data_IF_585226471130
#
_entry.id   IF_585226471130
#
_cell.length_a   1.000
_cell.length_b   1.000
_cell.length_c   1.000
_cell.angle_alpha   90.00
_cell.angle_beta   90.00
_cell.angle_gamma   90.00
#
_symmetry.space_group_name_H-M   'P 1'
#
loop_
_entity.id
_entity.type
_entity.pdbx_description
1 polymer ?
#
# COMPACT_ATOMS: atom_id res chain seq x y z
N UNK A 1 31.10 9.04 10.74
CA UNK A 1 30.11 8.47 9.65
C UNK A 1 31.12 7.23 10.19
N UNK A 2 30.47 5.48 9.79
CA UNK A 2 31.16 4.22 9.27
C UNK A 2 30.93 4.17 7.89
N UNK A 3 31.57 3.42 7.67
CA UNK A 3 31.53 2.73 6.17
C UNK A 3 30.48 2.08 5.62
N UNK A 4 30.14 1.91 4.75
CA UNK A 4 28.49 0.58 4.05
C UNK A 4 29.23 -0.73 4.85
N UNK A 5 30.64 -0.84 4.89
CA UNK A 5 30.84 -2.49 4.50
C UNK A 5 31.39 -2.44 6.33
N UNK A 6 31.33 -1.62 7.29
CA UNK A 6 31.33 -2.00 8.17
C UNK A 6 30.10 -2.26 9.23
N UNK A 7 29.12 -2.12 8.51
CA UNK A 7 27.80 -3.10 9.38
C UNK A 7 27.72 -4.84 9.02
N UNK A 8 28.51 -4.90 7.80
CA UNK A 8 28.85 -6.19 7.75
C UNK A 8 29.68 -7.19 8.59
N UNK A 9 30.25 -6.40 9.17
CA UNK A 9 31.70 -7.18 10.36
C UNK A 9 30.96 -7.35 11.85
N UNK A 10 30.99 -8.78 12.45
CA UNK A 10 30.45 -8.76 13.74
C UNK A 10 30.90 -7.38 15.14
N UNK A 11 31.66 -7.69 14.77
CA UNK A 11 32.76 -6.41 16.14
C UNK A 11 32.33 -5.08 16.11
N UNK A 12 31.30 -4.53 14.65
CA UNK A 12 30.67 -3.39 14.44
C UNK A 12 29.38 -3.66 14.86
N UNK A 13 28.77 -4.09 14.55
CA UNK A 13 27.50 -4.34 15.38
C UNK A 13 27.26 -5.13 16.61
N UNK A 14 27.95 -5.41 17.16
CA UNK A 14 28.34 -6.00 18.71
C UNK A 14 28.79 -4.68 19.32
N UNK A 15 29.03 -3.31 18.78
CA UNK A 15 28.97 -2.11 19.84
C UNK A 15 27.93 -1.68 20.54
N UNK A 16 28.01 -1.16 21.73
CA UNK A 16 27.13 -0.36 22.83
C UNK A 16 26.42 0.02 21.53
N UNK A 17 25.11 0.42 21.71
CA UNK A 17 23.23 1.08 21.42
C UNK A 17 23.79 2.26 21.23
N UNK A 18 24.20 2.90 22.36
CA UNK A 18 24.18 4.36 22.37
C UNK A 18 25.32 4.93 21.26
N UNK A 19 26.12 4.27 20.88
CA UNK A 19 27.46 3.98 19.62
C UNK A 19 26.85 4.49 18.64
N UNK A 20 26.34 3.16 18.52
CA UNK A 20 25.69 2.79 17.13
C UNK A 20 24.48 3.71 16.82
N UNK A 21 23.70 4.01 17.98
CA UNK A 21 22.73 5.41 17.38
C UNK A 21 23.12 6.76 17.04
N UNK A 22 24.47 7.11 17.53
CA UNK A 22 25.30 8.27 17.23
C UNK A 22 25.46 8.20 15.92
N UNK A 23 25.26 7.25 14.95
CA UNK A 23 25.81 7.25 13.69
C UNK A 23 24.38 7.01 12.64
N UNK A 24 23.26 6.81 12.78
CA UNK A 24 22.03 6.94 12.01
C UNK A 24 21.88 8.83 11.69
N UNK A 25 21.76 10.03 12.52
CA UNK A 25 21.43 10.79 12.37
C UNK A 25 22.27 11.80 11.13
N UNK A 26 23.66 11.25 11.32
CA UNK A 26 24.81 11.73 10.17
C UNK A 26 24.31 11.20 9.00
N UNK A 27 23.75 10.37 8.88
CA UNK A 27 23.43 9.30 7.50
C UNK A 27 22.02 10.02 6.94
N UNK A 28 21.65 10.62 7.64
CA UNK A 28 20.01 11.27 7.29
C UNK A 28 20.33 11.37 5.44
N UNK A 29 20.80 12.39 4.99
CA UNK A 29 20.79 13.33 4.36
C UNK A 29 22.24 13.14 3.62
N UNK A 30 23.04 12.30 3.54
CA UNK A 30 24.44 11.78 2.73
C UNK A 30 24.56 11.87 1.22
N UNK A 31 25.53 12.51 1.15
CA UNK A 31 25.57 12.41 -0.57
C UNK A 31 25.99 10.99 -1.48
N UNK A 32 24.58 11.47 -2.06
CA UNK A 32 24.47 9.51 -2.84
C UNK A 32 25.84 9.08 -3.56
N UNK A 33 26.34 9.90 -3.89
CA UNK A 33 27.97 9.38 -5.09
C UNK A 33 29.05 9.03 -4.04
N UNK A 34 29.15 9.45 -2.86
CA UNK A 34 29.85 9.32 -1.76
C UNK A 34 29.21 7.95 -1.23
N UNK A 35 28.09 7.54 -0.88
CA UNK A 35 27.75 6.75 -0.57
C UNK A 35 27.73 5.34 -1.43
N UNK A 36 27.23 5.61 -2.46
CA UNK A 36 27.12 4.61 -3.58
C UNK A 36 28.88 4.01 -4.23
N UNK A 37 29.68 5.33 -3.99
CA UNK A 37 31.32 4.89 -4.02
C UNK A 37 31.80 3.50 -3.03
N UNK A 38 30.60 3.50 -1.67
CA UNK A 38 30.84 2.56 -0.84
C UNK A 38 30.24 1.37 -0.87
N UNK A 39 29.03 1.31 -1.34
CA UNK A 39 27.76 0.14 -1.71
C UNK A 39 28.62 -0.43 -3.41
N UNK A 40 29.17 -0.01 -4.11
CA UNK A 40 29.82 -0.24 -5.27
C UNK A 40 30.55 -2.25 -5.00
N UNK A 41 31.22 -1.67 -3.97
CA UNK A 41 32.10 -3.04 -4.21
C UNK A 41 31.19 -4.12 -2.74
N UNK A 42 29.95 -4.63 -2.71
CA UNK A 42 29.43 -4.94 -1.99
C UNK A 42 28.89 -5.76 -3.01
N UNK A 43 28.99 -5.36 -4.39
CA UNK A 43 27.87 -6.18 -5.89
C UNK A 43 28.51 -7.75 -5.47
N UNK A 44 27.31 -8.16 -6.03
CA UNK A 44 27.55 -9.30 -6.22
C UNK A 44 28.94 -9.96 -7.33
N UNK A 45 29.73 -10.94 -7.05
CA UNK A 45 30.78 -11.60 -8.00
C UNK A 45 29.54 -11.66 -9.31
N UNK A 46 30.57 -12.19 -10.38
CA UNK A 46 30.06 -12.25 -11.77
C UNK A 46 29.27 -13.70 -11.47
N UNK A 47 29.63 -14.81 -11.59
CA UNK A 47 29.13 -16.01 -11.65
C UNK A 47 27.46 -15.80 -10.69
N UNK A 48 27.63 -15.24 -9.62
CA UNK A 48 26.26 -15.05 -9.08
C UNK A 48 25.07 -13.88 -9.64
N UNK A 49 25.82 -13.14 -10.07
CA UNK A 49 24.75 -12.32 -11.24
C UNK A 49 24.43 -13.08 -12.65
N UNK A 50 25.19 -13.90 -13.04
CA UNK A 50 24.95 -14.80 -13.97
C UNK A 50 23.79 -15.40 -13.61
N UNK A 51 23.42 -16.40 -12.49
CA UNK A 51 22.75 -16.86 -11.63
C UNK A 51 21.91 -17.08 -11.28
N UNK A 52 21.27 -15.38 -10.92
CA UNK A 52 20.64 -14.48 -10.24
C UNK A 52 20.04 -14.18 -11.81
N UNK A 53 20.43 -13.66 -12.96
CA UNK A 53 20.08 -13.49 -14.11
C UNK A 53 19.31 -14.38 -14.83
N UNK A 54 19.69 -15.46 -14.72
CA UNK A 54 18.95 -17.35 -15.22
C UNK A 54 17.75 -17.18 -14.42
N UNK A 55 17.38 -16.84 -13.14
CA UNK A 55 16.59 -17.14 -12.15
C UNK A 55 15.47 -16.27 -12.61
N UNK A 56 16.00 -15.33 -12.77
CA UNK A 56 15.03 -13.66 -12.55
C UNK A 56 14.06 -14.05 -14.01
N UNK A 57 14.78 -14.17 -15.18
CA UNK A 57 14.68 -14.47 -16.54
C UNK A 57 13.26 -15.41 -16.73
N UNK A 58 13.93 -17.00 -15.96
CA UNK A 58 13.31 -17.91 -15.46
C UNK A 58 11.47 -17.29 -14.88
N UNK A 59 11.41 -16.81 -13.56
CA UNK A 59 10.83 -16.20 -12.83
C UNK A 59 9.82 -15.30 -13.79
N UNK A 60 10.46 -14.58 -14.82
CA UNK A 60 9.54 -13.45 -15.39
C UNK A 60 9.41 -14.12 -16.60
N UNK A 61 9.63 -15.11 -17.05
CA UNK A 61 8.69 -16.16 -18.24
C UNK A 61 7.75 -16.49 -18.12
N UNK A 62 7.96 -17.04 -16.57
CA UNK A 62 6.39 -17.80 -15.84
C UNK A 62 5.59 -16.60 -15.63
N UNK A 63 5.62 -15.80 -15.19
CA UNK A 63 4.91 -14.45 -14.67
C UNK A 63 4.05 -14.00 -16.43
N UNK A 64 4.67 -13.95 -17.45
CA UNK A 64 4.41 -13.81 -18.83
C UNK A 64 3.32 -14.43 -19.33
N UNK A 65 3.72 -16.30 -19.25
CA UNK A 65 3.29 -17.02 -19.56
C UNK A 65 1.80 -17.14 -18.98
N UNK A 66 1.58 -16.47 -17.74
CA UNK A 66 0.43 -16.94 -16.67
C UNK A 66 -0.84 -16.30 -17.27
N UNK A 67 -1.68 -16.69 -17.95
CA UNK A 67 -3.21 -15.72 -18.54
C UNK A 67 -4.16 -15.70 -17.42
N UNK A 68 -3.75 -16.48 -16.14
CA UNK A 68 -4.69 -16.22 -15.44
C UNK A 68 -4.26 -14.96 -14.39
N UNK A 69 -3.44 -14.16 -14.47
CA UNK A 69 -2.90 -13.49 -13.24
C UNK A 69 -2.71 -12.08 -14.16
N UNK A 70 -3.42 -10.65 -13.93
CA UNK A 70 -3.27 -9.36 -13.72
C UNK A 70 -3.83 -8.71 -15.33
N UNK A 71 -4.46 -9.35 -16.34
CA UNK A 71 -4.57 -8.95 -17.88
C UNK A 71 -5.75 -7.89 -17.78
N UNK A 72 -6.66 -8.02 -17.04
CA UNK A 72 -7.74 -7.52 -17.30
C UNK A 72 -7.17 -5.71 -16.68
N UNK A 73 -6.59 -5.66 -15.62
CA UNK A 73 -6.09 -4.38 -15.06
C UNK A 73 -5.37 -3.43 -15.79
N UNK A 74 -4.20 -4.79 -15.71
CA UNK A 74 -2.71 -4.11 -16.76
C UNK A 74 -3.19 -3.77 -17.96
N UNK A 75 -4.26 -5.08 -18.54
CA UNK A 75 -4.49 -4.26 -20.12
C UNK A 75 -5.56 -3.15 -20.20
N UNK A 76 -5.69 -3.05 -19.31
CA UNK A 76 -6.84 -1.28 -18.96
C UNK A 76 -5.95 -0.27 -18.61
N UNK A 77 -5.06 -0.47 -17.80
CA UNK A 77 -3.81 0.43 -17.52
C UNK A 77 -3.35 0.80 -18.50
N UNK A 78 -2.92 -0.11 -19.51
CA UNK A 78 -1.85 -0.41 -20.86
C UNK A 78 -2.52 0.34 -21.73
N UNK A 79 -3.72 -0.02 -21.95
CA UNK A 79 -4.35 0.43 -23.33
C UNK A 79 -5.34 1.84 -22.97
N UNK A 80 -5.94 2.21 -21.61
CA UNK A 80 -5.75 3.76 -21.07
C UNK A 80 -4.39 3.87 -20.42
N UNK A 81 -3.86 4.48 -20.94
CA UNK A 81 -1.98 4.86 -20.38
C UNK A 81 -3.22 6.08 -19.06
N UNK A 82 -2.39 5.64 -18.09
CA UNK A 82 -3.08 6.41 -17.07
C UNK A 82 -2.50 8.17 -16.75
N UNK A 83 -1.61 8.40 -17.83
CA UNK A 83 -0.69 9.27 -17.62
C UNK A 83 -2.04 10.33 -19.00
N UNK A 84 -3.28 9.73 -19.46
CA UNK A 84 -4.14 10.49 -20.04
C UNK A 84 -5.34 10.80 -19.02
N UNK A 85 -5.75 12.24 -19.79
CA UNK A 85 -7.40 12.61 -18.84
C UNK A 85 -8.19 11.57 -18.83
N UNK A 86 -8.42 11.07 -19.69
CA UNK A 86 -9.37 9.78 -19.80
C UNK A 86 -8.72 8.56 -18.97
N UNK A 87 -7.38 8.08 -18.71
CA UNK A 87 -7.42 7.16 -17.59
C UNK A 87 -7.55 7.50 -16.35
N UNK A 88 -6.98 8.80 -16.03
CA UNK A 88 -7.50 9.56 -14.98
C UNK A 88 -8.90 9.70 -14.49
N UNK A 89 -9.86 10.17 -15.22
CA UNK A 89 -11.71 9.99 -14.93
C UNK A 89 -11.76 8.71 -15.28
N UNK A 90 -11.49 7.60 -15.95
CA UNK A 90 -12.11 6.61 -15.44
C UNK A 90 -11.72 5.85 -14.08
N UNK A 91 -10.78 5.58 -13.45
CA UNK A 91 -9.78 5.90 -12.75
C UNK A 91 -10.98 6.69 -11.37
N UNK A 92 -11.50 8.16 -11.73
CA UNK A 92 -12.46 8.72 -10.70
C UNK A 92 -13.54 7.97 -10.47
N UNK A 93 -14.27 7.46 -11.82
CA UNK A 93 -15.62 6.97 -11.53
C UNK A 93 -15.36 5.56 -11.19
N UNK A 94 -14.35 4.50 -11.17
CA UNK A 94 -14.05 3.47 -10.41
C UNK A 94 -14.09 3.45 -9.30
N UNK A 95 -13.49 5.09 -8.53
CA UNK A 95 -13.40 4.78 -7.18
C UNK A 95 -14.64 5.38 -6.82
N UNK A 96 -15.52 6.33 -7.46
CA UNK A 96 -16.74 7.01 -6.87
C UNK A 96 -17.77 5.92 -7.06
N UNK A 97 -17.45 4.73 -7.63
CA UNK A 97 -18.61 3.47 -7.51
C UNK A 97 -18.15 2.88 -6.58
N UNK A 98 -16.79 2.43 -6.28
CA UNK A 98 -16.27 1.57 -5.25
C UNK A 98 -16.87 2.26 -3.67
N UNK A 99 -17.52 3.71 -3.69
CA UNK A 99 -18.24 4.41 -2.45
C UNK A 99 -19.67 4.03 -2.23
N UNK A 100 -20.18 3.72 -3.20
CA UNK A 100 -21.90 3.78 -3.53
C UNK A 100 -21.88 1.98 -2.85
N UNK A 101 -22.79 1.72 -1.95
CA UNK A 101 -22.73 0.50 -1.10
C UNK A 101 -23.85 0.06 -2.23
N UNK A 102 -24.86 0.21 -2.46
CA UNK A 102 -26.04 -0.23 -3.07
C UNK A 102 -25.59 0.03 -4.61
N UNK A 103 -26.06 -0.99 -5.26
CA UNK A 103 -26.27 -1.63 -7.14
C UNK A 103 -26.89 -0.58 -7.82
N UNK A 104 -28.02 -0.27 -7.01
CA UNK A 104 -29.18 0.28 -7.69
C UNK A 104 -28.99 2.32 -8.15
N UNK A 105 -27.75 2.38 -6.85
CA UNK A 105 -27.21 3.99 -7.15
C UNK A 105 -25.97 4.17 -7.58
N UNK A 106 -25.57 3.06 -7.82
CA UNK A 106 -24.03 3.07 -8.41
C UNK A 106 -24.41 2.85 -9.78
N UNK A 107 -25.32 2.12 -10.34
CA UNK A 107 -26.35 2.35 -11.79
C UNK A 107 -26.87 3.17 -12.32
N UNK A 108 -26.94 4.18 -11.28
CA UNK A 108 -27.96 4.95 -11.69
C UNK A 108 -27.08 6.26 -11.77
N UNK A 109 -25.78 6.32 -11.07
CA UNK A 109 -24.63 7.12 -11.10
C UNK A 109 -23.85 6.71 -12.28
N UNK A 110 -24.15 5.99 -13.11
CA UNK A 110 -22.73 5.02 -14.24
C UNK A 110 -24.17 5.59 -15.38
N UNK A 111 -25.30 5.46 -15.55
CA UNK A 111 -26.60 5.58 -16.18
C UNK A 111 -26.05 7.61 -16.21
N UNK A 112 -26.22 8.17 -15.27
CA UNK A 112 -25.97 9.38 -15.18
C UNK A 112 -24.85 10.39 -15.78
N UNK A 113 -23.48 9.59 -15.15
CA UNK A 113 -22.33 9.73 -16.22
C UNK A 113 -21.90 9.72 -17.46
N UNK A 114 -22.42 8.46 -17.39
CA UNK A 114 -21.21 7.31 -19.09
C UNK A 114 -22.78 8.40 -20.03
N UNK A 115 -23.88 8.75 -19.41
CA UNK A 115 -24.58 8.62 -20.28
C UNK A 115 -24.11 9.63 -22.27
N UNK A 116 -24.56 8.82 -23.37
CA UNK A 116 -23.59 9.30 -24.57
C UNK A 116 -23.89 10.99 -24.64
N UNK A 117 -24.57 11.67 -24.04
CA UNK A 117 -24.99 12.77 -24.35
C UNK A 117 -24.46 14.61 -23.68
N UNK A 118 -23.62 14.50 -23.03
CA UNK A 118 -23.33 15.91 -22.61
C UNK A 118 -21.98 15.78 -21.55
N UNK A 119 -20.70 14.64 -21.97
CA UNK A 119 -19.49 15.02 -21.12
C UNK A 119 -19.17 16.42 -20.94
N UNK A 120 -19.41 17.40 -22.06
CA UNK A 120 -18.78 18.92 -22.35
C UNK A 120 -19.34 19.86 -21.41
N UNK A 121 -21.47 19.64 -20.82
CA UNK A 121 -21.55 20.12 -20.27
C UNK A 121 -21.18 19.86 -18.56
N UNK A 122 -20.95 18.59 -18.64
CA UNK A 122 -20.74 18.24 -16.88
C UNK A 122 -19.13 18.60 -16.31
N UNK A 123 -18.77 18.74 -17.27
CA UNK A 123 -17.10 18.88 -17.16
C UNK A 123 -17.00 20.77 -16.73
N UNK A 124 -17.91 21.12 -17.06
CA UNK A 124 -18.12 22.59 -16.30
C UNK A 124 -18.26 22.94 -15.15
N UNK A 125 -19.16 22.33 -14.06
CA UNK A 125 -20.03 22.43 -13.56
C UNK A 125 -19.64 21.86 -11.94
N UNK A 126 -18.71 21.04 -11.91
CA UNK A 126 -18.02 20.52 -10.76
C UNK A 126 -16.78 20.40 -10.39
N UNK A 127 -16.57 21.70 -9.41
CA UNK A 127 -15.39 21.65 -8.79
C UNK A 127 -15.00 20.40 -7.86
N UNK A 128 -15.75 19.83 -7.78
CA UNK A 128 -15.77 18.95 -6.47
C UNK A 128 -15.37 17.46 -6.69
N UNK A 129 -15.05 16.90 -8.40
CA UNK A 129 -14.58 15.78 -9.19
C UNK A 129 -12.74 15.56 -9.29
N UNK A 130 -12.52 17.29 -9.16
CA UNK A 130 -10.97 17.11 -9.75
C UNK A 130 -9.94 18.09 -8.42
N UNK A 131 -10.59 17.87 -7.35
CA UNK A 131 -9.60 17.79 -6.21
C UNK A 131 -8.82 16.45 -5.92
N UNK A 132 -9.29 15.18 -6.17
CA UNK A 132 -8.51 14.33 -6.28
C UNK A 132 -7.99 13.52 -7.24
N UNK A 133 -8.28 14.09 -8.30
CA UNK A 133 -7.32 13.99 -9.23
C UNK A 133 -5.93 13.99 -9.23
N UNK A 134 -5.70 15.14 -8.86
CA UNK A 134 -4.08 15.68 -8.28
C UNK A 134 -3.92 14.83 -7.44
N UNK A 135 -4.28 14.09 -6.71
CA UNK A 135 -3.75 13.06 -5.66
C UNK A 135 -3.37 11.44 -6.49
N UNK A 136 -4.22 11.36 -7.08
CA UNK A 136 -4.12 10.06 -8.32
C UNK A 136 -2.93 10.37 -9.76
N UNK A 137 -3.16 11.85 -9.73
CA UNK A 137 -2.05 12.25 -11.16
C UNK A 137 -0.70 11.99 -10.17
N UNK A 138 -0.35 12.29 -9.11
CA UNK A 138 0.88 12.50 -8.39
C UNK A 138 1.34 10.94 -8.15
N UNK A 139 0.59 10.36 -7.53
CA UNK A 139 0.55 9.31 -7.13
C UNK A 139 1.04 8.08 -8.16
N UNK A 140 0.11 7.92 -9.15
CA UNK A 140 0.20 7.35 -10.39
C UNK A 140 1.39 7.47 -11.10
N UNK A 141 1.85 9.01 -11.56
CA UNK A 141 2.89 9.62 -12.42
C UNK A 141 3.75 10.11 -11.99
N UNK A 142 3.79 10.42 -10.43
CA UNK A 142 5.44 11.24 -9.88
C UNK A 142 4.72 12.44 -10.32
N UNK A 143 3.95 13.33 -10.70
CA UNK A 143 3.86 14.64 -11.42
C UNK A 143 2.82 15.20 -11.49
N UNK A 144 2.42 16.36 -10.34
CA UNK A 144 1.39 17.25 -9.97
C UNK A 144 0.96 17.78 -11.34
N UNK A 145 -0.26 16.75 -12.19
CA UNK A 145 -1.04 17.56 -12.93
C UNK A 145 -2.07 18.23 -12.47
N UNK A 146 -1.35 19.73 -12.79
CA UNK A 146 -2.09 20.96 -12.83
C UNK A 146 -3.29 20.39 -13.93
N UNK A 147 -4.46 20.63 -14.27
CA UNK A 147 -5.37 20.46 -15.66
C UNK A 147 -6.02 21.81 -15.58
N UNK A 148 -5.01 22.46 -16.37
CA UNK A 148 -5.28 23.97 -16.50
C UNK A 148 -6.56 23.63 -17.62
N UNK A 149 -7.55 24.65 -17.33
CA UNK A 149 -8.95 24.69 -18.48
C UNK A 149 -8.04 25.05 -20.11
N UNK A 150 -7.60 24.44 -20.41
CA UNK A 150 -7.17 24.89 -21.92
C UNK A 150 -7.75 24.57 -23.05
N UNK A 151 -8.87 25.07 -23.77
CA UNK A 151 -9.73 24.94 -24.76
C UNK A 151 -8.82 25.12 -25.86
N UNK A 152 -8.78 23.32 -26.33
CA UNK A 152 -8.45 23.23 -27.50
C UNK A 152 -9.61 21.97 -28.29
N UNK A 153 -10.24 22.45 -29.22
CA UNK A 153 -10.95 21.56 -29.51
C UNK A 153 -10.56 20.42 -31.01
N UNK A 154 -9.91 19.46 -30.03
CA UNK A 154 -9.74 18.41 -30.64
C UNK A 154 -11.16 17.06 -29.70
N UNK A 155 -11.43 16.44 -31.18
CA UNK A 155 -12.62 15.76 -30.99
C UNK A 155 -12.18 14.50 -29.54
N UNK A 156 -12.43 14.09 -28.39
CA UNK A 156 -11.83 13.64 -27.38
C UNK A 156 -11.90 12.08 -27.86
N UNK A 157 -11.62 11.38 -27.56
CA UNK A 157 -10.85 9.81 -28.52
C UNK A 157 -12.30 9.08 -27.45
N UNK A 158 -12.77 9.79 -26.49
CA UNK A 158 -13.64 9.07 -25.51
C UNK A 158 -14.82 8.90 -26.57
N UNK A 159 -15.39 10.07 -26.97
CA UNK A 159 -16.42 10.29 -28.26
C UNK A 159 -16.34 8.99 -29.32
N UNK A 160 -15.38 8.53 -29.50
CA UNK A 160 -15.15 6.71 -30.36
C UNK A 160 -15.03 5.98 -29.91
N UNK A 161 -15.04 5.82 -28.10
CA UNK A 161 -15.53 4.73 -27.56
C UNK A 161 -16.84 4.75 -27.39
N UNK A 162 -17.54 5.45 -26.48
CA UNK A 162 -18.70 5.41 -26.40
C UNK A 162 -20.17 5.29 -27.77
N UNK A 163 -19.23 6.29 -28.86
CA UNK A 163 -20.09 5.64 -30.24
C UNK A 163 -19.96 4.34 -30.35
N UNK A 164 -18.88 3.54 -29.81
CA UNK A 164 -18.86 2.53 -30.54
C UNK A 164 -19.08 0.85 -28.96
N UNK A 165 -19.15 1.51 -28.10
CA UNK A 165 -19.61 0.53 -27.05
C UNK A 165 -20.76 0.74 -26.58
N UNK A 166 -21.89 -0.03 -26.73
CA UNK A 166 -23.20 0.35 -25.68
C UNK A 166 -23.29 0.32 -24.23
N UNK A 167 -23.97 1.03 -23.81
CA UNK A 167 -23.36 1.34 -22.21
C UNK A 167 -23.58 -0.12 -21.10
N UNK A 168 -24.61 -1.16 -21.80
CA UNK A 168 -24.19 -2.57 -20.97
C UNK A 168 -22.73 -3.12 -20.88
N UNK A 169 -21.84 -2.53 -22.18
CA UNK A 169 -20.58 -3.10 -22.09
C UNK A 169 -19.49 -2.65 -21.28
N UNK A 170 -19.47 -1.10 -21.37
CA UNK A 170 -19.30 -0.25 -20.30
C UNK A 170 -19.34 -0.51 -19.08
N UNK A 171 -20.97 -0.69 -18.68
CA UNK A 171 -21.42 -1.20 -17.30
C UNK A 171 -20.60 -2.44 -16.82
N UNK A 172 -20.75 -3.71 -17.50
CA UNK A 172 -19.75 -5.04 -17.27
C UNK A 172 -18.52 -4.59 -16.99
N UNK A 173 -17.60 -3.52 -17.88
CA UNK A 173 -16.40 -3.34 -17.56
C UNK A 173 -16.05 -2.83 -16.28
N UNK A 174 -17.05 -1.78 -15.78
CA UNK A 174 -16.62 -1.49 -14.46
C UNK A 174 -16.87 -1.88 -13.17
N UNK A 175 -18.16 -2.53 -13.79
CA UNK A 175 -18.39 -4.43 -12.36
C UNK A 175 -17.52 -4.87 -12.52
N UNK A 176 -17.14 -5.51 -13.50
CA UNK A 176 -15.79 -6.46 -13.65
C UNK A 176 -14.99 -5.83 -13.09
N UNK A 177 -14.29 -4.34 -13.42
CA UNK A 177 -13.11 -3.41 -13.21
C UNK A 177 -13.28 -3.39 -11.09
N UNK A 178 -14.36 -3.02 -11.03
CA UNK A 178 -14.59 -3.17 -9.25
C UNK A 178 -14.31 -4.62 -8.26
N UNK A 179 -15.23 -5.88 -9.07
CA UNK A 179 -15.15 -6.85 -8.39
C UNK A 179 -13.55 -6.69 -8.62
N UNK A 180 -12.69 -6.38 -9.60
CA UNK A 180 -11.39 -7.24 -9.41
C UNK A 180 -10.35 -6.45 -8.37
N UNK A 181 -10.73 -5.26 -8.71
CA UNK A 181 -9.92 -4.15 -7.82
C UNK A 181 -10.05 -4.82 -6.25
N UNK A 182 -11.31 -5.03 -5.62
CA UNK A 182 -11.64 -5.01 -4.97
C UNK A 182 -10.79 -6.47 -4.08
N UNK A 183 -10.86 -7.36 -4.43
CA UNK A 183 -10.48 -8.66 -4.68
C UNK A 183 -8.87 -8.80 -4.66
N UNK A 184 -8.13 -7.82 -5.51
CA UNK A 184 -6.89 -7.87 -5.58
C UNK A 184 -6.20 -6.76 -4.62
N UNK A 185 -6.65 -6.06 -4.23
CA UNK A 185 -5.85 -4.72 -3.28
C UNK A 185 -6.32 -5.24 -1.70
N UNK A 186 -7.40 -5.88 -1.06
CA UNK A 186 -7.79 -6.34 -0.52
C UNK A 186 -8.21 -8.24 -0.24
N UNK A 187 -7.43 -9.01 0.68
CA UNK A 187 -7.70 -9.82 0.55
C UNK A 187 -9.31 -10.65 1.33
N UNK A 188 -9.71 -9.47 1.88
CA UNK A 188 -11.27 -9.67 2.36
C UNK A 188 -11.71 -8.14 3.15
N UNK A 189 -12.95 -8.19 3.00
CA UNK A 189 -13.91 -6.80 3.80
C UNK A 189 -13.47 -6.52 5.49
N UNK A 190 -12.56 -7.97 6.37
CA UNK A 190 -12.43 -8.01 7.51
C UNK A 190 -11.96 -8.87 7.49
N UNK A 191 -11.02 -9.30 8.86
CA UNK A 191 -10.37 -9.96 9.55
C UNK A 191 -10.94 -11.65 9.09
N UNK A 192 -12.02 -12.36 9.38
CA UNK A 192 -12.57 -13.10 9.11
C UNK A 192 -12.88 -13.75 8.10
N UNK A 193 -13.06 -12.90 6.82
CA UNK A 193 -13.14 -12.82 5.55
C UNK A 193 -11.53 -13.05 4.60
N UNK A 194 -10.47 -12.61 5.46
CA UNK A 194 -9.58 -12.45 4.95
C UNK A 194 -8.88 -14.03 5.43
N UNK A 195 -8.86 -14.49 6.65
CA UNK A 195 -9.15 -15.73 7.28
C UNK A 195 -9.17 -16.89 6.53
N UNK A 196 -10.14 -16.77 6.10
CA UNK A 196 -11.02 -17.77 5.38
C UNK A 196 -10.46 -17.77 3.97
N UNK A 197 -10.69 -16.85 2.74
CA UNK A 197 -9.59 -16.86 1.77
C UNK A 197 -8.43 -17.28 1.97
N UNK A 198 -7.32 -17.21 3.19
CA UNK A 198 -6.05 -17.22 2.56
C UNK A 198 -6.04 -18.83 2.67
N UNK A 199 -6.81 -19.84 2.81
CA UNK A 199 -6.66 -21.44 3.23
C UNK A 199 -6.31 -22.35 2.07
N UNK A 200 -6.98 -21.76 0.93
CA UNK A 200 -6.14 -22.72 -0.12
C UNK A 200 -4.82 -22.12 -0.60
N UNK A 201 -3.91 -21.09 -0.38
CA UNK A 201 -2.51 -20.79 -0.45
C UNK A 201 -1.60 -21.24 0.89
N UNK A 202 -2.30 -21.01 2.14
CA UNK A 202 -1.56 -21.92 3.25
C UNK A 202 -1.62 -23.47 3.20
N UNK A 203 -2.51 -24.22 2.49
CA UNK A 203 -2.13 -25.72 2.16
C UNK A 203 -1.11 -25.64 1.08
N UNK A 204 -0.75 -24.93 0.04
CA UNK A 204 0.60 -24.21 -0.65
C UNK A 204 1.58 -24.28 -0.22
N UNK A 205 1.43 -24.21 1.03
CA UNK A 205 2.83 -23.59 1.56
C UNK A 205 3.40 -22.04 2.03
N UNK A 206 1.91 -20.99 1.91
CA UNK A 206 2.30 -19.80 2.00
C UNK A 206 2.02 -19.32 3.30
N UNK A 207 2.12 -18.15 4.34
CA UNK A 207 2.24 -17.51 5.06
C UNK A 207 1.29 -16.43 4.67
N UNK A 208 0.85 -15.49 5.53
CA UNK A 208 0.48 -14.06 5.74
C UNK A 208 0.72 -13.11 6.66
N UNK A 209 1.10 -11.65 6.69
CA UNK A 209 1.25 -11.04 7.51
C UNK A 209 -0.14 -9.99 7.18
N UNK A 210 -1.28 -10.18 8.08
CA UNK A 210 -2.25 -8.73 7.85
C UNK A 210 -1.84 -7.34 8.22
N UNK A 211 -1.87 -6.52 6.53
CA UNK A 211 -2.46 -5.44 7.06
C UNK A 211 -3.59 -4.68 7.21
N UNK A 212 -3.89 -4.14 7.94
CA UNK A 212 -5.26 -3.74 8.72
C UNK A 212 -5.52 -2.51 8.06
N UNK A 213 -5.28 -1.78 7.23
CA UNK A 213 -4.72 -0.39 6.26
C UNK A 213 -5.09 0.90 6.97
N UNK A 214 -5.05 0.51 8.66
CA UNK A 214 -4.94 2.15 9.40
C UNK A 214 -3.79 2.28 9.63
N UNK A 215 -3.68 3.86 9.00
CA UNK A 215 -2.79 4.66 9.24
C UNK A 215 -2.97 6.06 9.43
N UNK A 216 -2.05 6.92 9.97
CA UNK A 216 -2.13 8.30 10.18
C UNK A 216 -3.42 9.05 10.67
N UNK A 217 -3.56 8.20 11.90
CA UNK A 217 -4.77 8.55 13.17
C UNK A 217 -4.28 10.25 12.72
N UNK A 218 -5.98 11.46 12.88
CA UNK A 218 -6.46 12.28 13.05
C UNK A 218 -6.84 13.06 13.97
N UNK A 219 -7.44 11.94 14.80
CA UNK A 219 -7.80 12.24 16.23
C UNK A 219 -7.92 10.90 16.89
N UNK A 220 -8.24 11.34 18.27
CA UNK A 220 -7.78 10.44 19.39
C UNK A 220 -9.10 9.20 18.92
N UNK A 221 -10.08 9.48 18.38
CA UNK A 221 -11.58 8.59 18.31
C UNK A 221 -10.47 7.69 16.99
N UNK A 222 -9.88 8.40 15.95
CA UNK A 222 -9.13 7.35 14.61
C UNK A 222 -8.51 6.27 15.42
N UNK A 223 -7.14 7.03 16.45
CA UNK A 223 -6.60 6.17 17.18
C UNK A 223 -7.13 4.85 18.06
N UNK A 224 -8.60 5.25 18.58
CA UNK A 224 -8.98 4.24 19.26
C UNK A 224 -9.42 3.25 18.65
N UNK A 225 -10.37 3.79 17.56
CA UNK A 225 -10.76 2.80 16.16
C UNK A 225 -9.81 2.06 15.41
N UNK A 226 -8.06 2.31 15.46
CA UNK A 226 -7.55 1.07 14.70
C UNK A 226 -6.95 0.50 15.68
N UNK A 227 -6.89 0.71 17.07
CA UNK A 227 -6.18 -0.05 18.04
C UNK A 227 -7.31 -0.94 18.27
N UNK A 228 -8.52 -1.08 18.49
CA UNK A 228 -9.68 -1.81 18.57
C UNK A 228 -9.85 -2.98 17.15
N UNK A 229 -9.81 -2.62 16.07
CA UNK A 229 -9.20 -2.83 14.52
C UNK A 229 -8.16 -4.43 14.82
N UNK A 230 -6.92 -3.93 15.63
CA UNK A 230 -5.78 -4.44 15.67
C UNK A 230 -6.04 -5.73 17.11
N UNK A 231 -6.75 -5.05 17.93
CA UNK A 231 -7.15 -6.12 18.59
C UNK A 231 -8.12 -7.20 18.24
N UNK A 232 -9.26 -6.47 17.51
CA UNK A 232 -9.69 -7.85 16.73
C UNK A 232 -8.79 -8.98 15.46
N UNK A 233 -7.94 -7.90 15.13
CA UNK A 233 -7.35 -9.03 14.27
C UNK A 233 -5.98 -9.75 14.84
N UNK A 234 -5.40 -9.51 16.07
CA UNK A 234 -4.53 -10.57 16.39
C UNK A 234 -5.66 -11.38 17.10
N UNK A 235 -6.74 -11.47 17.78
CA UNK A 235 -7.63 -12.33 18.26
C UNK A 235 -8.11 -13.14 17.26
N UNK A 236 -8.64 -12.82 16.16
CA UNK A 236 -9.04 -13.82 15.16
C UNK A 236 -7.82 -14.59 14.30
N UNK A 237 -6.55 -14.11 14.24
CA UNK A 237 -5.37 -14.87 13.58
C UNK A 237 -4.70 -15.67 15.01
N UNK A 238 -4.69 -15.31 16.29
CA UNK A 238 -4.39 -16.04 16.97
C UNK A 238 -5.35 -17.67 17.46
N UNK A 239 -6.38 -16.98 17.08
CA UNK A 239 -7.80 -18.11 17.44
C UNK A 239 -7.15 -19.71 16.19
N UNK A 240 -6.44 -19.05 15.25
CA UNK A 240 -6.66 -19.82 14.20
C UNK A 240 -6.02 -21.30 14.72
N UNK A 241 -6.93 -22.50 14.77
CA UNK A 241 -6.11 -23.90 15.11
C UNK A 241 -4.96 -24.04 13.72
N UNK A 242 -4.59 -23.23 12.72
CA UNK A 242 -3.80 -24.22 11.78
C UNK A 242 -2.06 -23.71 11.70
N UNK A 243 -1.66 -23.78 13.35
CA UNK A 243 -0.59 -23.26 13.50
C UNK A 243 0.52 -24.28 13.24
N UNK A 244 1.83 -24.02 12.26
CA UNK A 244 2.30 -25.31 12.17
C UNK A 244 3.21 -25.96 13.53
N UNK A 245 3.68 -26.54 13.24
CA UNK A 245 5.30 -26.74 14.66
C UNK A 245 6.30 -26.03 14.35
N UNK A 246 6.15 -25.17 13.08
CA UNK A 246 6.97 -23.88 13.05
C UNK A 246 6.34 -22.83 13.10
N UNK A 247 7.01 -21.88 14.02
CA UNK A 247 7.07 -20.37 13.79
C UNK A 247 7.13 -19.86 13.13
N UNK A 248 7.83 -19.86 11.88
CA UNK A 248 8.03 -18.93 11.13
C UNK A 248 7.31 -19.04 10.11
N UNK A 249 6.12 -20.04 10.10
CA UNK A 249 4.90 -20.45 9.12
C UNK A 249 3.39 -19.84 9.78
N UNK A 250 3.39 -19.00 10.85
CA UNK A 250 2.73 -18.51 11.64
C UNK A 250 2.60 -17.12 11.10
N UNK A 251 0.97 -17.14 11.13
CA UNK A 251 -0.02 -15.70 10.39
C UNK A 251 0.52 -14.63 11.19
N UNK A 252 1.14 -13.93 10.83
CA UNK A 252 1.64 -12.29 11.75
C UNK A 252 0.22 -10.99 11.75
N UNK A 253 0.45 -9.91 11.71
CA UNK A 253 -0.14 -8.56 11.95
C UNK A 253 0.88 -7.50 12.09
N UNK A 254 0.60 -7.17 10.80
CA UNK A 254 1.04 -5.84 10.23
C UNK A 254 0.63 -4.23 11.30
N UNK A 255 1.49 -3.61 11.73
CA UNK A 255 1.13 -2.22 12.65
C UNK A 255 1.54 -1.23 12.18
N UNK A 256 1.15 0.28 11.97
CA UNK A 256 1.72 0.97 11.88
C UNK A 256 1.36 2.20 13.02
N UNK A 257 2.73 2.82 13.18
CA UNK A 257 2.50 3.98 14.81
C UNK A 257 1.78 4.61 14.57
N UNK A 258 1.89 5.22 13.01
CA UNK A 258 1.03 6.36 12.84
C UNK A 258 -0.83 6.29 13.44
N UNK A 259 -1.02 4.67 13.23
CA UNK A 259 -2.23 5.00 13.58
C UNK A 259 -2.69 4.47 15.08
N UNK A 260 -1.77 4.85 16.17
CA UNK A 260 -1.76 4.77 17.50
C UNK A 260 -1.49 6.41 17.92
N UNK A 261 -1.90 7.15 17.95
CA UNK A 261 -1.78 8.51 18.12
C UNK A 261 -1.56 9.61 17.00
N UNK A 262 -2.52 10.69 17.01
CA UNK A 262 -2.55 11.71 16.24
C UNK A 262 -1.56 12.45 15.63
N UNK A 263 -0.70 12.54 16.75
CA UNK A 263 0.56 13.51 17.04
C UNK A 263 1.77 12.45 17.21
N UNK A 264 1.91 11.39 16.06
CA UNK A 264 3.24 10.78 15.94
C UNK A 264 3.94 11.55 15.11
N UNK A 265 4.65 12.12 15.66
CA UNK A 265 5.99 13.08 15.17
C UNK A 265 6.84 13.76 16.03
N UNK A 266 8.07 14.09 15.45
CA UNK A 266 9.37 14.55 16.75
C UNK A 266 8.92 14.87 17.60
N UNK A 267 8.28 16.27 17.18
CA UNK A 267 7.95 17.24 18.14
C UNK A 267 7.32 17.24 19.38
N UNK A 268 6.49 15.76 19.44
CA UNK A 268 5.94 15.28 20.49
C UNK A 268 6.45 14.05 21.20
N UNK A 269 7.66 13.91 20.64
CA UNK A 269 8.75 12.94 21.53
C UNK A 269 8.34 12.19 22.68
N UNK A 270 8.27 13.42 23.57
CA UNK A 270 7.62 12.98 24.95
C UNK A 270 6.31 12.08 25.06
N UNK A 271 5.02 12.70 24.11
CA UNK A 271 3.87 12.09 24.18
C UNK A 271 3.93 10.45 23.39
N UNK A 272 4.39 10.16 22.55
CA UNK A 272 5.64 8.93 22.03
C UNK A 272 5.75 8.10 22.81
N UNK A 273 6.73 8.35 23.55
CA UNK A 273 7.55 7.96 24.20
C UNK A 273 6.68 7.49 25.74
N UNK A 274 5.68 7.98 25.95
CA UNK A 274 4.98 7.97 27.06
C UNK A 274 2.92 7.25 27.03
N UNK A 275 2.78 8.10 26.20
CA UNK A 275 1.12 7.70 25.75
C UNK A 275 0.99 6.89 24.67
N UNK A 276 1.55 7.14 23.71
CA UNK A 276 1.52 6.09 22.60
C UNK A 276 2.20 4.73 23.31
N UNK A 277 3.53 4.94 23.65
CA UNK A 277 3.83 3.60 24.36
C UNK A 277 3.34 2.50 25.27
N UNK A 278 2.57 3.53 25.55
CA UNK A 278 1.59 2.54 26.49
C UNK A 278 0.43 1.65 25.62
N UNK A 279 -0.37 1.87 24.79
CA UNK A 279 -0.74 1.92 24.00
C UNK A 279 -0.26 0.65 22.66
N UNK A 280 0.97 1.29 22.51
CA UNK A 280 1.50 -0.24 21.32
C UNK A 280 1.73 -0.96 22.91
N UNK A 281 2.16 -1.26 23.61
CA UNK A 281 2.94 -2.33 24.86
C UNK A 281 1.50 -2.91 25.27
N UNK A 282 0.33 -2.54 25.66
CA UNK A 282 -0.73 -3.30 25.27
C UNK A 282 -0.93 -3.78 24.57
N UNK A 283 -1.21 -3.69 23.06
CA UNK A 283 -1.57 -4.02 22.18
C UNK A 283 -0.32 -5.27 21.89
N UNK A 284 0.88 -5.08 21.91
CA UNK A 284 2.09 -6.11 21.94
C UNK A 284 2.01 -7.27 22.97
N UNK A 285 1.81 -7.02 24.23
CA UNK A 285 1.11 -8.19 25.46
C UNK A 285 0.32 -8.36 24.57
N UNK A 286 -0.90 -7.90 24.41
CA UNK A 286 -2.18 -8.82 23.67
C UNK A 286 -1.80 -10.21 23.20
N UNK A 287 -0.70 -9.24 21.37
CA UNK A 287 -0.54 -10.52 20.90
C UNK A 287 0.25 -11.51 21.37
N UNK A 288 0.97 -10.97 21.89
CA UNK A 288 2.04 -12.37 22.98
C UNK A 288 0.99 -13.19 23.29
N UNK A 289 -0.41 -12.97 24.07
CA UNK A 289 -1.29 -14.17 25.06
C UNK A 289 -1.60 -14.33 23.55
N UNK A 290 -1.72 -13.97 22.38
CA UNK A 290 -2.51 -14.90 21.36
C UNK A 290 -1.61 -16.01 20.78
N UNK A 291 0.07 -15.82 21.11
CA UNK A 291 1.54 -16.37 20.34
C UNK A 291 0.94 -15.73 19.12
N UNK A 292 0.80 -14.24 18.59
CA UNK A 292 0.40 -13.81 17.17
C UNK A 292 2.21 -12.86 16.90
N UNK A 293 2.67 -13.03 16.04
CA UNK A 293 3.54 -12.32 15.85
C UNK A 293 3.53 -10.79 14.92
N UNK A 294 3.92 -9.42 15.56
CA UNK A 294 3.87 -8.42 15.20
C UNK A 294 5.08 -7.87 14.64
N UNK A 295 4.62 -6.81 13.46
CA UNK A 295 5.59 -6.37 12.46
C UNK A 295 5.18 -5.27 12.56
N UNK A 296 6.15 -4.01 12.79
CA UNK A 296 5.99 -2.69 13.22
C UNK A 296 6.41 -2.04 11.39
N UNK A 297 5.49 -1.60 11.18
CA UNK A 297 5.80 -1.07 9.65
C UNK A 297 6.66 0.18 9.44
N UNK A 298 7.46 -0.17 8.61
CA UNK A 298 8.11 1.99 8.18
C UNK A 298 7.58 2.62 7.65
N UNK A 299 7.76 3.69 8.09
CA UNK A 299 6.74 4.64 7.30
C UNK A 299 7.45 5.83 6.90
N UNK A 300 6.72 7.35 6.92
CA UNK A 300 8.27 8.55 7.00
C UNK A 300 9.41 8.49 7.27
N UNK A 301 10.56 9.32 6.35
CA UNK A 301 12.30 9.14 6.94
C UNK A 301 12.28 9.85 8.42
N UNK A 302 11.34 10.94 8.41
CA UNK A 302 11.52 11.51 9.60
C UNK A 302 11.14 10.92 11.27
N UNK A 303 10.30 9.77 10.75
CA UNK A 303 10.04 8.54 12.19
C UNK A 303 10.72 8.13 12.05
N UNK A 304 11.57 7.74 11.24
CA UNK A 304 12.98 6.83 11.65
C UNK A 304 13.08 6.42 12.87
N UNK A 305 13.67 7.88 13.59
CA UNK A 305 14.63 7.51 14.44
C UNK A 305 13.73 7.67 15.56
N UNK A 306 12.29 8.45 15.93
CA UNK A 306 11.30 8.44 16.72
C UNK A 306 10.50 6.98 16.81
N UNK A 307 10.65 5.59 15.82
CA UNK A 307 9.84 4.69 15.83
C UNK A 307 11.18 3.41 16.52
N UNK A 308 12.20 3.54 15.91
CA UNK A 308 13.83 3.27 17.04
C UNK A 308 13.85 3.57 18.39
N UNK A 309 13.36 4.86 18.59
CA UNK A 309 13.67 5.06 20.49
C UNK A 309 12.34 4.50 20.92
N UNK A 310 11.01 4.20 20.13
CA UNK A 310 10.22 3.81 20.44
C UNK A 310 10.33 2.16 20.30
N UNK A 311 10.58 1.64 19.81
CA UNK A 311 11.09 -0.07 19.62
C UNK A 311 11.93 -0.38 20.49
N UNK A 312 13.26 0.01 21.01
CA UNK A 312 13.99 0.34 21.85
C UNK A 312 13.44 0.20 23.50
N UNK A 313 12.07 0.75 23.59
CA UNK A 313 11.27 1.53 24.89
C UNK A 313 10.50 -0.10 25.00
N UNK A 314 10.15 -0.71 24.01
CA UNK A 314 8.92 -1.61 23.73
C UNK A 314 9.80 -3.28 24.30
#
# INVERSE_FOLDING_TARGET
MFKAVDVLQPAFIEQPLDQLWSLISPLYAVDESTWLAQLLPLQSSSQERAFCTEKASELISRVRSDKNAVQMIDALLLEYSLDTKEGILLMCLAEALMRIPDSATADALIRDKLSVADWKSHLKNSDSLFVNASTWGLMLTGKVVTLDAKQDGTPTVINRLVNKMSEPVIRQAMHQAMKIMGHQFVLGRNIDEAMKKRKPKREQGFTYSFDMLGEAALTSTDAKKYYNDYLTAIKAVGQDKSHSDSPSSDPTVSIKLSAFDPRYEVANEARVLDEMYRSVLALLIHAREHNVGITIDAEEADRLELSLKLFEKL
#
